data_IF_106489678894
#
_entry.id   IF_106489678894
#
_cell.length_a   1.000
_cell.length_b   1.000
_cell.length_c   1.000
_cell.angle_alpha   90.00
_cell.angle_beta   90.00
_cell.angle_gamma   90.00
#
_symmetry.space_group_name_H-M   'P 1'
#
loop_
_entity.id
_entity.type
_entity.pdbx_description
1 polymer ?
#
# COMPACT_ATOMS: atom_id res chain seq x y z
N UNK A 1 27.59 19.18 1.22
CA UNK A 1 27.26 17.59 0.46
C UNK A 1 25.72 17.59 0.50
N UNK A 2 25.04 17.98 -0.83
CA UNK A 2 23.47 17.25 -0.74
C UNK A 2 22.71 17.82 -0.32
N UNK A 3 21.87 19.10 -0.25
CA UNK A 3 20.53 19.76 -0.19
C UNK A 3 19.80 19.00 -1.20
N UNK A 4 19.91 18.56 -2.36
CA UNK A 4 18.79 17.75 -2.98
C UNK A 4 18.78 16.59 -2.36
N UNK A 5 19.20 16.41 -1.82
CA UNK A 5 18.80 14.13 -1.31
C UNK A 5 17.93 14.13 -0.35
N UNK A 6 17.43 15.45 0.18
CA UNK A 6 16.57 15.24 1.34
C UNK A 6 14.99 15.78 0.54
N UNK A 7 15.18 16.47 -0.55
CA UNK A 7 13.88 16.82 -0.88
C UNK A 7 13.64 15.88 -2.28
N UNK A 8 14.17 15.06 -2.61
CA UNK A 8 13.71 13.97 -3.80
C UNK A 8 13.06 12.69 -3.12
N UNK A 9 13.82 12.40 -2.06
CA UNK A 9 14.01 11.37 -1.31
C UNK A 9 12.26 11.38 -0.38
N UNK A 10 12.04 12.58 0.02
CA UNK A 10 10.60 13.16 0.83
C UNK A 10 9.35 13.01 -0.36
N UNK A 11 9.48 13.35 -1.58
CA UNK A 11 8.87 13.10 -2.65
C UNK A 11 8.58 11.61 -2.69
N UNK A 12 9.46 10.90 -3.20
CA UNK A 12 9.32 9.83 -3.40
C UNK A 12 8.61 8.71 -2.69
N UNK A 13 8.90 9.10 -1.18
CA UNK A 13 7.88 8.75 0.05
C UNK A 13 6.72 8.70 -0.22
N UNK A 14 6.09 10.30 -0.26
CA UNK A 14 4.97 10.42 -0.26
C UNK A 14 4.07 9.57 -1.59
N UNK A 15 4.98 9.69 -2.76
CA UNK A 15 4.44 8.80 -3.59
C UNK A 15 4.13 7.50 -3.57
N UNK A 16 4.98 6.85 -3.50
CA UNK A 16 5.45 5.60 -2.72
C UNK A 16 4.37 5.00 -1.65
N UNK A 17 3.91 6.06 -0.79
CA UNK A 17 2.83 6.31 0.30
C UNK A 17 1.67 5.82 -0.38
N UNK A 18 1.19 6.62 -1.15
CA UNK A 18 -0.01 6.89 -2.03
C UNK A 18 -0.46 5.83 -3.21
N UNK A 19 0.86 5.42 -3.88
CA UNK A 19 1.01 4.32 -4.79
C UNK A 19 0.10 2.63 -4.04
N UNK A 20 0.97 2.73 -2.50
CA UNK A 20 1.01 1.45 -1.92
C UNK A 20 -0.91 1.32 -1.03
N UNK A 21 -1.06 2.66 -0.85
CA UNK A 21 -2.68 2.87 -0.18
C UNK A 21 -3.84 2.51 -2.14
N UNK A 22 -3.41 2.90 -2.74
CA UNK A 22 -4.48 2.95 -3.89
C UNK A 22 -4.16 1.45 -4.10
N UNK A 23 -3.03 0.85 -4.52
CA UNK A 23 -3.11 -1.06 -4.66
C UNK A 23 -4.04 -1.83 -3.33
N UNK A 24 -3.43 -1.33 -2.27
CA UNK A 24 -3.95 -1.61 -0.89
C UNK A 24 -5.84 -1.91 -1.21
N UNK A 25 -6.52 -0.82 -1.31
CA UNK A 25 -8.01 -0.09 -1.98
C UNK A 25 -8.29 -1.56 -2.90
N UNK A 26 -7.26 -1.19 -4.27
CA UNK A 26 -7.72 -2.03 -5.22
C UNK A 26 -8.00 -3.75 -5.09
N UNK A 27 -7.02 -4.26 -4.35
CA UNK A 27 -6.78 -5.66 -3.63
C UNK A 27 -7.96 -6.00 -2.81
N UNK A 28 -8.61 -4.94 -1.58
CA UNK A 28 -9.57 -5.11 -1.02
C UNK A 28 -10.88 -5.33 -1.27
N UNK A 29 -11.04 -3.99 -2.50
CA UNK A 29 -12.39 -3.92 -3.69
C UNK A 29 -12.46 -5.26 -4.50
N UNK A 30 -11.51 -5.65 -5.01
CA UNK A 30 -11.83 -6.81 -5.88
C UNK A 30 -11.44 -8.37 -5.09
N UNK A 31 -11.43 -8.27 -4.31
CA UNK A 31 -11.13 -9.74 -3.17
C UNK A 31 -12.69 -9.56 -2.51
N UNK A 32 -13.33 -8.68 -2.35
CA UNK A 32 -14.32 -8.35 -1.66
C UNK A 32 -15.41 -8.84 -2.98
N UNK A 33 -15.30 -7.86 -4.09
CA UNK A 33 -16.74 -7.89 -5.14
C UNK A 33 -16.43 -9.55 -6.15
N UNK A 34 -14.97 -9.73 -6.55
CA UNK A 34 -14.61 -10.80 -6.92
C UNK A 34 -14.04 -11.45 -6.26
N UNK A 35 -13.88 -12.34 -5.28
CA UNK A 35 -13.23 -13.22 -4.33
C UNK A 35 -13.11 -14.05 -5.11
N UNK A 36 -11.39 -14.67 -4.96
CA UNK A 36 -10.83 -15.72 -5.75
C UNK A 36 -11.96 -16.88 -5.37
N UNK A 37 -11.80 -17.59 -6.36
CA UNK A 37 -12.33 -19.54 -7.04
C UNK A 37 -11.67 -20.18 -6.98
N UNK A 38 -11.84 -21.79 -6.63
CA UNK A 38 -11.54 -22.95 -6.78
C UNK A 38 -10.63 -23.32 -5.11
N UNK A 39 -9.49 -23.55 -5.54
CA UNK A 39 -8.83 -24.07 -4.21
C UNK A 39 -8.36 -22.94 -3.91
N UNK A 40 -8.16 -22.01 -4.09
CA UNK A 40 -7.62 -20.56 -3.49
C UNK A 40 -9.16 -20.10 -2.89
N UNK A 41 -9.83 -20.19 -2.86
CA UNK A 41 -11.26 -19.28 -2.41
C UNK A 41 -11.11 -19.47 -0.48
N UNK A 42 -10.73 -20.44 0.37
CA UNK A 42 -10.35 -20.63 1.73
C UNK A 42 -8.99 -19.66 1.92
N UNK A 43 -8.00 -18.88 0.77
CA UNK A 43 -7.90 -18.14 1.37
C UNK A 43 -7.27 -16.80 1.13
N UNK A 44 -9.15 -16.23 0.69
CA UNK A 44 -9.27 -15.02 0.53
C UNK A 44 -9.32 -13.82 1.35
N UNK A 45 -9.30 -14.86 2.37
CA UNK A 45 -8.81 -13.77 4.11
C UNK A 45 -7.73 -12.80 4.19
N UNK A 46 -6.62 -13.81 3.58
CA UNK A 46 -5.73 -13.41 3.53
C UNK A 46 -4.74 -12.00 2.42
N UNK A 47 -5.38 -11.84 1.80
CA UNK A 47 -5.98 -10.93 0.65
C UNK A 47 -6.34 -9.96 1.12
N UNK A 48 -7.69 -9.70 1.96
CA UNK A 48 -7.87 -8.80 2.53
C UNK A 48 -7.07 -7.91 3.44
N UNK A 49 -6.82 -9.20 4.48
CA UNK A 49 -5.45 -8.69 5.56
C UNK A 49 -4.37 -7.87 4.90
N UNK A 50 -3.70 -8.80 3.64
CA UNK A 50 -2.92 -7.74 3.47
C UNK A 50 -3.12 -6.67 2.54
N UNK A 51 -4.18 -6.43 1.89
CA UNK A 51 -4.61 -5.41 1.24
C UNK A 51 -4.65 -3.97 2.82
N UNK A 52 -5.11 -4.65 3.76
CA UNK A 52 -5.00 -4.05 5.07
C UNK A 52 -3.83 -2.81 5.41
N UNK A 53 -3.12 -4.21 5.34
CA UNK A 53 -1.67 -4.09 5.99
C UNK A 53 -0.75 -3.11 4.92
N UNK A 54 -1.05 -3.26 3.44
CA UNK A 54 -0.67 -2.34 1.93
C UNK A 54 -1.10 -0.86 2.53
N UNK A 55 -2.55 -0.82 3.09
CA UNK A 55 -2.84 0.68 3.26
C UNK A 55 -1.91 1.27 4.44
N UNK A 56 -2.32 0.48 5.36
CA UNK A 56 -1.72 1.10 6.40
C UNK A 56 0.40 1.46 6.46
N UNK A 57 0.87 0.35 5.73
CA UNK A 57 1.99 1.10 5.25
C UNK A 57 1.79 2.35 4.37
N UNK A 58 0.98 2.29 3.47
CA UNK A 58 0.75 3.48 2.61
C UNK A 58 1.13 4.99 3.53
N UNK A 59 -0.32 4.71 4.49
CA UNK A 59 -0.30 5.59 5.42
C UNK A 59 0.83 6.19 6.20
N UNK A 60 1.64 5.10 6.45
CA UNK A 60 3.07 5.51 7.15
C UNK A 60 3.97 5.86 6.55
N UNK A 61 4.35 5.39 5.17
CA UNK A 61 5.13 6.27 4.74
C UNK A 61 4.36 7.73 3.69
N UNK A 62 3.15 8.25 3.65
CA UNK A 62 2.70 9.58 3.40
C UNK A 62 3.16 10.68 4.61
N UNK A 63 3.09 9.85 5.97
CA UNK A 63 2.85 10.24 7.55
C UNK A 63 4.32 10.86 7.44
N UNK A 64 5.52 9.72 7.06
CA UNK A 64 6.82 10.00 7.52
C UNK A 64 7.42 11.44 7.07
N UNK A 65 8.31 11.91 7.86
CA UNK A 65 9.12 12.81 7.65
C UNK A 65 10.46 12.72 7.79
N UNK A 66 10.93 12.35 6.30
CA UNK A 66 12.41 12.49 5.85
C UNK A 66 13.11 13.46 6.54
N UNK A 67 13.93 12.85 7.55
CA UNK A 67 15.13 13.50 8.36
C UNK A 67 16.25 14.15 7.62
#
# INVERSE_FOLDING_TARGET
MSEEVGSGLTIAEKLSGLIAILIGAIIIYFTYTSPPSGYVKPFSGIFLVAGFVLIVVGIVLVLARAE
#
